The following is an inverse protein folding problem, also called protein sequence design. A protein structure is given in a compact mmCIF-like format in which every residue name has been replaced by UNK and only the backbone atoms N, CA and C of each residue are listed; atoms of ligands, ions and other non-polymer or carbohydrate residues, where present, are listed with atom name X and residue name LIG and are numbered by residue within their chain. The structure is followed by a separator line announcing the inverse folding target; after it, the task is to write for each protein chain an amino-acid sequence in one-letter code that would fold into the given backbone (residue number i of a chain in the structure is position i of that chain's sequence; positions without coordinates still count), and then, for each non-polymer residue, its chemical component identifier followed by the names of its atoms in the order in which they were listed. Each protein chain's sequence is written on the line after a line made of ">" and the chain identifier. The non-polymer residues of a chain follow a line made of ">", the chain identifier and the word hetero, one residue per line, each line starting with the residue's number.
data_IF_657380045252
#
_entry.id   IF_657380045252
#
_cell.length_a   1.000
_cell.length_b   1.000
_cell.length_c   1.000
_cell.angle_alpha   90.00
_cell.angle_beta   90.00
_cell.angle_gamma   90.00
#
_symmetry.space_group_name_H-M   'P 1'
#
loop_
_entity.id
_entity.type
_entity.pdbx_description
1 polymer ?
#
# COMPACT_ATOMS: atom_id res chain seq x y z
N UNK A 1 0.90 -10.04 -20.37
CA UNK A 1 0.92 -8.89 -19.36
C UNK A 1 1.20 -8.67 -18.17
N UNK A 2 1.99 -8.48 -17.36
CA UNK A 2 2.21 -8.62 -15.94
C UNK A 2 1.74 -7.55 -15.21
N UNK A 3 0.42 -7.90 -14.67
CA UNK A 3 -0.69 -6.91 -13.57
C UNK A 3 0.71 -6.66 -12.68
N UNK A 4 1.51 -5.32 -12.71
CA UNK A 4 2.00 -5.04 -11.72
C UNK A 4 1.28 -4.33 -10.56
N UNK A 5 1.08 -4.95 -9.99
CA UNK A 5 0.10 -4.27 -8.46
C UNK A 5 0.66 -5.37 -7.33
N UNK A 6 0.31 -4.78 -6.17
CA UNK A 6 0.92 -5.33 -4.57
C UNK A 6 -0.57 -6.28 -4.39
N UNK A 7 -0.81 -7.08 -4.14
CA UNK A 7 -2.18 -7.84 -3.41
C UNK A 7 -1.76 -7.56 -1.82
N UNK A 8 -3.16 -7.25 -1.77
CA UNK A 8 -2.83 -7.17 0.07
C UNK A 8 -3.12 -8.80 0.45
N UNK A 9 -2.30 -9.35 1.43
CA UNK A 9 -2.49 -10.64 2.19
C UNK A 9 -3.86 -10.19 2.88
N UNK A 10 -4.42 -9.69 3.72
CA UNK A 10 -5.41 -9.51 3.87
C UNK A 10 -6.93 -9.82 3.26
N UNK A 11 -7.02 -8.47 2.58
CA UNK A 11 -8.10 -8.61 1.58
C UNK A 11 -7.92 -9.33 -0.07
N UNK A 12 -6.55 -9.76 0.00
CA UNK A 12 -6.67 -9.93 -1.83
C UNK A 12 -6.71 -8.80 -2.73
N UNK A 13 -6.79 -7.83 -2.46
CA UNK A 13 -7.34 -6.81 -2.86
C UNK A 13 -5.64 -6.44 -3.61
N UNK A 14 -6.20 -5.75 -4.81
CA UNK A 14 -4.77 -5.25 -6.35
C UNK A 14 -4.52 -3.58 -6.16
N UNK A 15 -3.75 -3.20 -5.23
CA UNK A 15 -3.10 -2.40 -5.30
C UNK A 15 -2.14 -1.96 -6.29
N UNK A 16 -2.60 -0.75 -7.10
CA UNK A 16 -1.54 -0.13 -7.86
C UNK A 16 -1.42 1.09 -7.88
N UNK A 17 -1.63 1.81 -6.93
CA UNK A 17 -1.32 2.92 -7.18
C UNK A 17 -1.16 3.47 -5.15
N UNK A 18 -0.34 4.64 -5.09
CA UNK A 18 -0.76 5.46 -3.34
C UNK A 18 -2.13 5.46 -3.27
N UNK A 19 -3.26 5.57 -3.91
CA UNK A 19 -4.25 6.02 -3.60
C UNK A 19 -5.21 5.05 -3.51
N UNK A 20 -4.67 3.70 -3.65
CA UNK A 20 -5.33 2.50 -3.07
C UNK A 20 -4.92 2.15 -1.44
N UNK A 21 -3.66 3.34 -1.19
CA UNK A 21 -3.19 3.19 0.09
C UNK A 21 -3.78 4.56 0.62
N UNK A 22 -3.80 3.76 2.16
CA UNK A 22 -3.82 4.99 3.37
C UNK A 22 -2.62 5.44 3.60
N UNK A 23 -1.72 6.80 3.59
CA UNK A 23 -0.72 6.89 4.52
C UNK A 23 -0.86 7.64 5.76
N UNK A 24 -0.17 6.73 6.60
CA UNK A 24 -0.30 7.60 7.95
C UNK A 24 1.04 8.14 8.42
N UNK A 25 0.82 9.42 8.61
CA UNK A 25 2.24 9.80 9.14
C UNK A 25 2.06 9.47 10.85
N UNK A 26 2.96 8.79 11.53
CA UNK A 26 2.86 8.09 12.88
C UNK A 26 4.53 9.09 13.48
N UNK A 27 4.12 9.11 14.58
CA UNK A 27 5.83 9.62 15.46
C UNK A 27 6.90 8.63 14.87
N UNK A 28 6.97 7.25 14.84
CA UNK A 28 8.24 6.65 14.04
C UNK A 28 8.69 6.58 12.98
N UNK A 29 7.21 6.90 12.14
CA UNK A 29 7.62 6.69 10.55
C UNK A 29 6.42 6.78 9.48
N UNK A 30 6.53 6.64 8.55
CA UNK A 30 4.93 6.73 7.82
C UNK A 30 4.55 4.93 7.32
N UNK A 31 3.09 5.17 8.16
CA UNK A 31 2.69 3.83 7.85
C UNK A 31 1.74 3.91 7.11
N UNK A 32 1.86 2.63 6.25
CA UNK A 32 1.13 2.35 4.97
C UNK A 32 -0.11 1.46 5.43
N UNK A 33 -1.70 1.73 5.41
CA UNK A 33 -2.71 1.04 5.27
C UNK A 33 -3.46 0.44 3.95
N UNK A 34 -3.75 -0.35 3.55
CA UNK A 34 -4.96 -0.68 2.94
C UNK A 34 -6.08 0.24 3.35
N UNK A 35 -6.19 0.80 1.80
CA UNK A 35 -7.67 1.58 1.83
C UNK A 35 -8.94 0.50 1.84
N UNK A 36 -9.01 -0.49 1.62
CA UNK A 36 -10.35 -0.74 1.45
C UNK A 36 -10.34 -2.10 2.93
N UNK A 37 -9.49 -2.43 3.88
CA UNK A 37 -9.52 -3.73 4.42
C UNK A 37 -9.24 -2.93 5.82
N UNK A 38 -8.48 -1.93 5.94
CA UNK A 38 -7.16 -1.29 7.02
C UNK A 38 -6.30 -1.75 7.31
N UNK A 39 -5.91 -3.09 6.69
CA UNK A 39 -4.86 -3.93 7.14
C UNK A 39 -3.37 -2.88 6.77
N UNK A 40 -2.58 -3.20 7.78
CA UNK A 40 -1.20 -2.49 7.88
C UNK A 40 -0.25 -3.33 6.85
N UNK A 41 0.26 -2.17 5.61
CA UNK A 41 0.85 -2.28 4.96
C UNK A 41 2.14 -2.49 4.82
N UNK A 42 3.31 -3.23 4.44
CA UNK A 42 4.41 -3.06 4.85
C UNK A 42 5.14 -1.88 4.30
N UNK A 43 6.07 -0.79 4.79
CA UNK A 43 6.28 0.66 4.40
C UNK A 43 7.04 0.15 2.94
N UNK A 44 7.83 -0.96 2.63
CA UNK A 44 8.24 -1.14 1.42
C UNK A 44 7.45 -1.15 0.31
N UNK A 45 5.83 -1.84 0.74
CA UNK A 45 4.92 -1.63 -0.83
C UNK A 45 4.60 -0.10 -0.96
N UNK A 46 4.45 0.53 0.36
CA UNK A 46 3.61 2.21 -0.13
C UNK A 46 5.02 3.11 -0.99
N UNK A 47 6.26 2.70 -0.33
CA UNK A 47 7.21 3.16 -0.65
C UNK A 47 7.50 2.30 -2.33
N UNK A 48 7.51 1.45 -2.42
CA UNK A 48 7.31 1.61 -4.12
C UNK A 48 6.47 2.03 -5.52
N UNK A 49 4.85 1.91 -4.14
CA UNK A 49 4.28 2.36 -5.02
C UNK A 49 4.21 3.82 -5.14
N UNK A 50 4.97 4.19 -4.39
CA UNK A 50 4.74 6.11 -4.29
C UNK A 50 6.38 6.23 -5.47
N UNK A 51 7.06 5.67 -5.51
CA UNK A 51 8.06 6.11 -6.30
C UNK A 51 7.39 5.42 -8.07
N UNK A 52 6.26 5.08 -7.47
CA UNK A 52 6.31 4.61 -9.62
C UNK A 52 5.18 5.71 -10.04
N UNK A 53 5.06 6.58 -9.74
CA UNK A 53 4.22 7.70 -9.66
C UNK A 53 5.09 9.26 -10.61
#
# INVERSE_FOLDING_TARGET
>A
MTERGYRCGACNELLRTTEDLRRQQGVTGSRWFCRYCGTSVPGMVGEKLKHRE
#
